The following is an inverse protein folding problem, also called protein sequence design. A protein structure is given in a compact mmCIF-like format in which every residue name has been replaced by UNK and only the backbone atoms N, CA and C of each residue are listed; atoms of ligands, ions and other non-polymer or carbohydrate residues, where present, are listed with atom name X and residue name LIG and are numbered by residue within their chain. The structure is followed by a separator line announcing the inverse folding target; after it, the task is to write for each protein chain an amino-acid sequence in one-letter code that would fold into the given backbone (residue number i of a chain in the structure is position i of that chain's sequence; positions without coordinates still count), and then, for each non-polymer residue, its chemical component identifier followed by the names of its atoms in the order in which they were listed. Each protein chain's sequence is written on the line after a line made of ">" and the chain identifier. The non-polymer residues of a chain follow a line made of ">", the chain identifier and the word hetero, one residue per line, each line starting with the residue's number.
data_IF_959915835386
#
_entry.id   IF_959915835386
#
_cell.length_a   1.000
_cell.length_b   1.000
_cell.length_c   1.000
_cell.angle_alpha   90.00
_cell.angle_beta   90.00
_cell.angle_gamma   90.00
#
_symmetry.space_group_name_H-M   'P 1'
#
loop_
_entity.id
_entity.type
_entity.pdbx_description
1 polymer ?
#
# COMPACT_ATOMS: atom_id res chain seq x y z
N UNK A 1 1.64 -2.77 4.51
CA UNK A 1 0.40 -3.16 3.68
C UNK A 1 -0.74 -3.29 5.18
N UNK A 2 -1.71 -2.71 5.65
CA UNK A 2 -2.72 -3.31 6.18
C UNK A 2 -3.68 -3.88 6.04
N UNK A 3 -3.78 -4.17 4.63
CA UNK A 3 -4.43 -5.33 3.92
C UNK A 3 -4.20 -6.77 3.87
N UNK A 4 -2.08 -7.07 3.50
CA UNK A 4 -1.72 -8.07 3.55
C UNK A 4 -0.77 -8.29 4.94
N UNK A 5 -0.52 -7.57 5.76
CA UNK A 5 0.42 -7.14 7.17
C UNK A 5 1.62 -7.63 6.86
N UNK A 6 1.86 -7.33 5.23
CA UNK A 6 3.34 -7.87 5.56
C UNK A 6 4.18 -6.10 5.17
N UNK A 7 5.40 -6.22 5.58
CA UNK A 7 6.42 -5.12 5.83
C UNK A 7 6.25 -4.28 4.01
N UNK A 8 7.14 -3.44 3.81
CA UNK A 8 7.30 -2.52 2.74
C UNK A 8 8.35 -2.94 2.38
N UNK A 9 8.84 -3.01 1.16
CA UNK A 9 10.47 -2.84 0.40
C UNK A 9 10.61 -1.79 -0.52
N UNK A 10 11.67 -1.58 -0.70
CA UNK A 10 11.91 -0.99 -1.94
C UNK A 10 11.22 -1.12 -3.21
N UNK A 11 11.13 -2.51 -3.87
CA UNK A 11 10.68 -2.88 -4.78
C UNK A 11 9.07 -2.92 -4.99
N UNK A 12 8.11 -2.49 -3.76
CA UNK A 12 6.48 -2.66 -3.27
C UNK A 12 6.47 -1.39 -4.19
N UNK A 13 5.53 -1.86 -4.98
CA UNK A 13 5.05 -0.31 -5.62
C UNK A 13 3.95 0.13 -4.50
N UNK A 14 3.72 1.09 -3.90
CA UNK A 14 2.39 1.34 -3.11
C UNK A 14 1.79 3.06 -3.86
N UNK A 15 0.44 2.89 -3.42
CA UNK A 15 -0.83 3.55 -3.81
C UNK A 15 -0.47 4.40 -2.65
N UNK A 16 -1.14 6.17 -2.58
CA UNK A 16 -1.89 6.82 -1.84
C UNK A 16 -3.14 6.75 -1.82
N UNK A 17 -4.09 6.60 -0.93
CA UNK A 17 -5.64 7.09 -0.99
C UNK A 17 -5.60 8.78 -1.07
N UNK A 18 -5.99 9.47 -1.84
CA UNK A 18 -6.16 10.71 -1.74
C UNK A 18 -7.29 10.91 -0.56
N UNK A 19 -8.41 10.20 -0.30
CA UNK A 19 -9.55 10.68 0.98
C UNK A 19 -8.58 10.61 2.34
N UNK A 20 -7.68 9.84 2.42
CA UNK A 20 -7.62 9.47 4.13
C UNK A 20 -5.77 9.74 4.31
N UNK A 21 -4.81 9.37 3.22
CA UNK A 21 -3.53 9.68 2.67
C UNK A 21 -3.12 8.01 3.24
N UNK A 22 -3.59 7.28 3.28
CA UNK A 22 -2.98 6.32 3.84
C UNK A 22 -2.27 5.51 2.82
N UNK A 23 -1.24 4.31 2.98
CA UNK A 23 -0.21 3.86 1.68
C UNK A 23 -0.64 2.26 1.77
N UNK A 24 -0.43 1.63 0.76
CA UNK A 24 -1.17 0.57 0.72
C UNK A 24 -0.27 -0.25 -1.00
N UNK A 25 -0.05 -1.30 -0.56
CA UNK A 25 0.67 -1.76 -1.86
C UNK A 25 -0.33 -1.91 -3.32
N UNK A 26 -0.06 -1.42 -4.38
CA UNK A 26 -0.49 -1.39 -5.52
C UNK A 26 -1.90 -2.18 -5.80
N UNK A 27 -0.66 -3.31 -5.58
CA UNK A 27 -1.63 -4.95 -5.72
C UNK A 27 -2.35 -5.26 -4.57
N UNK A 28 -2.55 -4.63 -3.01
CA UNK A 28 -3.12 -4.56 -2.48
C UNK A 28 -5.27 -3.99 -2.28
N UNK A 29 -4.64 -3.15 -3.18
CA UNK A 29 -5.55 -2.01 -3.87
C UNK A 29 -6.19 -1.70 -5.48
N UNK A 30 -5.82 -2.52 -5.89
CA UNK A 30 -5.87 -2.94 -6.82
C UNK A 30 -7.38 -3.77 -6.85
#
# INVERSE_FOLDING_TARGET
>A
CIVCLSEYHADDTLRILPSCGHFFHSSCID
#
